data_IF_004333565435
#
_entry.id   IF_004333565435
#
_cell.length_a   1.000
_cell.length_b   1.000
_cell.length_c   1.000
_cell.angle_alpha   90.00
_cell.angle_beta   90.00
_cell.angle_gamma   90.00
#
_symmetry.space_group_name_H-M   'P 1'
#
loop_
_entity.id
_entity.type
_entity.pdbx_description
1 polymer ?
#
# COMPACT_ATOMS: atom_id res chain seq x y z
N UNK A 1 2.34 22.65 -21.20
CA UNK A 1 3.16 22.51 -19.70
C UNK A 1 2.26 21.19 -18.99
N UNK A 2 2.86 20.36 -18.59
CA UNK A 2 2.05 19.51 -18.08
C UNK A 2 2.48 19.23 -16.47
N UNK A 3 1.94 19.91 -15.51
CA UNK A 3 1.78 19.66 -14.17
C UNK A 3 1.89 18.24 -13.67
N UNK A 4 3.44 17.84 -13.35
CA UNK A 4 3.78 16.87 -12.74
C UNK A 4 3.34 16.91 -11.24
N UNK A 5 1.59 16.46 -10.69
CA UNK A 5 1.60 16.46 -9.54
C UNK A 5 2.21 15.47 -8.97
N UNK A 6 2.85 15.72 -8.04
CA UNK A 6 4.08 14.90 -7.68
C UNK A 6 3.37 14.31 -6.40
N UNK A 7 2.98 13.46 -6.63
CA UNK A 7 2.15 12.30 -5.37
C UNK A 7 3.04 12.33 -4.50
N UNK A 8 2.27 12.24 -2.94
CA UNK A 8 3.76 12.33 -1.82
C UNK A 8 3.26 11.55 -0.70
N UNK A 9 3.79 10.55 -0.48
CA UNK A 9 3.13 9.29 0.64
C UNK A 9 3.28 10.59 1.86
N UNK A 10 2.14 10.12 2.49
CA UNK A 10 2.17 11.17 3.79
C UNK A 10 3.02 9.75 4.78
N UNK A 11 3.53 10.00 5.93
CA UNK A 11 4.16 9.12 7.05
C UNK A 11 2.98 9.23 8.10
N UNK A 12 3.09 8.27 8.49
CA UNK A 12 1.74 7.60 9.64
C UNK A 12 2.21 8.01 11.20
N UNK A 13 1.90 9.13 11.83
CA UNK A 13 2.66 8.78 13.05
C UNK A 13 1.83 7.74 13.93
N UNK A 14 2.69 6.69 14.32
CA UNK A 14 2.37 6.01 15.37
C UNK A 14 2.25 6.51 17.08
N UNK A 15 0.95 6.02 16.76
CA UNK A 15 0.64 6.76 18.16
C UNK A 15 1.43 5.69 19.37
N UNK A 16 1.79 6.18 20.50
CA UNK A 16 2.42 5.52 21.83
C UNK A 16 1.83 4.36 21.93
N UNK A 17 2.40 3.54 22.02
CA UNK A 17 2.37 2.01 22.46
C UNK A 17 3.86 1.63 22.71
N UNK A 18 3.94 1.95 24.36
CA UNK A 18 5.64 1.88 24.70
C UNK A 18 5.58 0.36 24.50
N UNK A 19 6.74 -0.17 24.35
CA UNK A 19 7.02 -1.40 24.38
C UNK A 19 8.62 -1.17 25.37
N UNK A 20 9.27 -2.08 26.41
CA UNK A 20 10.48 -1.93 27.64
C UNK A 20 10.82 -2.44 26.33
N UNK A 21 12.73 -2.02 26.24
CA UNK A 21 14.13 -2.40 25.90
C UNK A 21 13.83 -4.01 26.26
N UNK A 22 14.60 -4.28 24.95
CA UNK A 22 16.13 -5.14 25.64
C UNK A 22 17.22 -5.08 24.68
N UNK A 23 18.30 -5.35 25.01
CA UNK A 23 19.59 -4.93 24.64
C UNK A 23 19.99 -6.30 23.38
N UNK A 24 19.96 -6.32 22.54
CA UNK A 24 20.24 -6.91 21.77
C UNK A 24 22.01 -7.14 21.20
N UNK A 25 22.81 -7.68 21.56
CA UNK A 25 24.31 -7.78 21.07
C UNK A 25 24.03 -7.95 19.37
N UNK A 26 25.09 -7.17 18.92
CA UNK A 26 25.74 -7.50 17.27
C UNK A 26 26.58 -8.58 18.04
N UNK A 27 26.31 -9.81 17.10
CA UNK A 27 27.80 -10.70 16.65
C UNK A 27 27.44 -10.13 15.05
N UNK A 28 29.31 -10.28 14.80
CA UNK A 28 29.48 -9.97 13.30
C UNK A 28 28.79 -10.99 12.16
N UNK A 29 28.42 -10.53 10.95
CA UNK A 29 27.83 -10.75 10.06
C UNK A 29 29.18 -11.72 9.25
N UNK A 30 29.19 -13.01 8.51
CA UNK A 30 30.09 -13.78 8.31
C UNK A 30 29.78 -13.05 6.20
N UNK A 31 30.62 -12.78 5.91
CA UNK A 31 31.16 -12.58 4.36
C UNK A 31 30.84 -13.31 3.36
N UNK A 32 29.67 -13.64 2.66
CA UNK A 32 29.46 -14.14 1.90
C UNK A 32 28.09 -13.63 0.40
N UNK A 33 28.65 -12.76 -0.17
CA UNK A 33 27.39 -12.41 -1.18
C UNK A 33 26.89 -13.79 -1.83
N UNK A 34 25.44 -14.56 -1.42
CA UNK A 34 25.06 -14.87 -1.90
C UNK A 34 23.85 -14.21 -1.92
N UNK A 35 23.49 -13.19 -3.35
CA UNK A 35 22.37 -12.48 -3.43
C UNK A 35 21.21 -13.58 -3.29
N UNK A 36 20.45 -13.08 -1.99
CA UNK A 36 19.29 -13.85 -1.57
C UNK A 36 18.29 -12.58 -2.47
N UNK A 37 17.76 -12.63 -3.33
CA UNK A 37 17.00 -11.65 -4.15
C UNK A 37 15.46 -12.33 -2.69
N UNK A 38 15.45 -12.45 -1.81
CA UNK A 38 14.11 -12.52 -1.15
C UNK A 38 13.28 -11.65 -1.98
N UNK A 39 12.31 -11.77 -2.94
CA UNK A 39 11.32 -11.61 -3.74
C UNK A 39 10.01 -11.47 -2.50
N UNK A 40 10.47 -10.33 -1.79
CA UNK A 40 9.67 -9.80 -0.79
C UNK A 40 8.56 -8.76 -1.50
N UNK A 41 7.38 -9.37 -1.29
CA UNK A 41 5.90 -8.92 -1.86
C UNK A 41 6.04 -7.43 -1.25
N UNK A 42 6.15 -6.46 -1.88
CA UNK A 42 5.66 -5.45 -1.18
C UNK A 42 4.20 -5.31 -1.35
N UNK A 43 3.42 -5.20 0.11
CA UNK A 43 1.99 -5.45 -0.16
C UNK A 43 1.36 -3.71 0.42
N UNK A 44 0.20 -3.75 -0.11
CA UNK A 44 -0.30 -2.51 0.16
C UNK A 44 -1.73 -3.03 0.25
N UNK A 45 -2.82 -1.75 1.11
CA UNK A 45 -4.04 -1.65 1.07
C UNK A 45 -4.45 -0.73 0.51
N UNK A 46 -5.68 -0.68 -0.50
CA UNK A 46 -6.17 0.41 -0.96
C UNK A 46 -8.02 0.43 -0.54
N UNK A 47 -8.18 1.62 -0.23
CA UNK A 47 -9.37 2.04 0.70
C UNK A 47 -9.83 3.58 -0.28
N UNK A 48 -11.60 3.28 -0.31
CA UNK A 48 -12.19 4.01 -0.91
C UNK A 48 -13.24 4.73 0.41
N UNK A 49 -12.82 5.72 0.76
CA UNK A 49 -13.41 6.88 1.40
C UNK A 49 -15.16 6.54 0.92
N UNK A 50 -15.86 6.15 2.20
CA UNK A 50 -17.17 6.47 1.82
C UNK A 50 -18.20 7.62 1.97
N UNK A 51 -18.09 7.47 4.15
CA UNK A 51 -18.95 8.64 4.62
C UNK A 51 -18.55 8.55 5.80
N UNK A 52 -17.98 9.72 6.09
CA UNK A 52 -17.65 10.30 7.65
C UNK A 52 -15.95 9.82 7.65
N UNK A 53 -15.88 8.90 8.23
CA UNK A 53 -15.03 8.15 8.72
C UNK A 53 -15.02 6.69 8.00
N UNK A 54 -15.87 5.87 7.56
CA UNK A 54 -15.78 4.30 6.53
C UNK A 54 -15.05 4.83 5.58
N UNK A 55 -14.11 3.74 5.48
CA UNK A 55 -13.58 3.36 4.25
C UNK A 55 -13.93 1.48 3.91
N UNK A 56 -14.45 1.36 2.47
CA UNK A 56 -14.26 0.19 2.15
C UNK A 56 -13.10 0.00 1.45
N UNK A 57 -12.36 -1.17 1.61
CA UNK A 57 -11.07 -1.06 1.56
C UNK A 57 -10.38 -3.54 1.25
N UNK A 58 -9.32 -2.80 0.31
CA UNK A 58 -9.11 -4.79 -0.43
C UNK A 58 -7.66 -4.47 0.10
N UNK A 59 -7.19 -6.24 -0.10
CA UNK A 59 -5.61 -6.32 0.03
C UNK A 59 -5.23 -6.14 -1.26
N UNK A 60 -3.66 -5.88 -1.53
CA UNK A 60 -3.25 -6.21 -2.99
C UNK A 60 -1.95 -6.44 -2.09
N UNK A 61 -1.33 -7.17 -3.27
CA UNK A 61 0.18 -8.17 -2.66
C UNK A 61 1.24 -8.03 -3.19
N UNK A 62 1.79 -7.54 -4.65
CA UNK A 62 3.20 -7.45 -5.18
C UNK A 62 2.75 -6.10 -5.98
N UNK A 63 3.84 -5.52 -5.65
CA UNK A 63 4.31 -4.09 -6.49
C UNK A 63 3.58 -2.99 -5.28
N UNK A 64 2.99 -2.97 -4.31
CA UNK A 64 2.15 -2.57 -3.65
C UNK A 64 3.53 -0.96 -3.54
N UNK A 65 4.39 -0.72 -3.60
CA UNK A 65 5.13 0.44 -3.31
C UNK A 65 4.55 1.73 -4.44
N UNK A 66 4.87 3.28 -4.13
CA UNK A 66 4.40 4.41 -4.50
C UNK A 66 4.86 4.67 -6.26
N UNK A 67 5.66 3.98 -6.56
CA UNK A 67 5.90 4.05 -7.90
C UNK A 67 5.89 3.63 -8.60
N UNK A 68 5.33 2.46 -8.46
CA UNK A 68 4.27 1.53 -9.19
C UNK A 68 2.91 1.25 -8.68
N UNK A 69 2.13 0.98 -7.83
CA UNK A 69 0.85 0.81 -7.57
C UNK A 69 0.40 2.88 -7.44
N UNK A 70 1.13 3.19 -6.88
CA UNK A 70 0.70 4.70 -6.63
C UNK A 70 0.69 5.51 -7.71
N UNK A 71 1.34 5.48 -8.91
CA UNK A 71 1.45 5.73 -10.30
C UNK A 71 0.49 5.45 -10.75
N UNK A 72 0.10 4.35 -10.90
CA UNK A 72 -1.16 3.25 -11.47
C UNK A 72 -2.51 3.57 -10.97
N UNK A 73 -2.60 4.14 -9.41
CA UNK A 73 -3.84 4.50 -9.32
C UNK A 73 -4.41 6.35 -9.47
N UNK A 74 -3.63 6.92 -9.27
CA UNK A 74 -2.90 8.79 -9.73
C UNK A 74 -3.54 8.22 -11.19
N UNK A 75 -3.15 7.83 -12.33
CA UNK A 75 -3.21 8.09 -13.64
C UNK A 75 -4.60 7.51 -14.24
N UNK A 76 -4.75 5.99 -13.55
CA UNK A 76 -5.73 5.46 -14.17
C UNK A 76 -7.72 5.20 -13.19
N UNK A 77 -7.14 5.78 -11.63
CA UNK A 77 -8.66 5.74 -10.90
C UNK A 77 -8.71 6.75 -10.20
N UNK A 78 -9.10 7.99 -11.16
CA UNK A 78 -9.31 9.14 -11.01
C UNK A 78 -10.80 9.33 -10.28
N UNK A 79 -11.37 8.59 -10.71
CA UNK A 79 -13.23 9.02 -10.09
C UNK A 79 -13.67 7.71 -9.08
N UNK A 80 -14.52 8.35 -8.21
CA UNK A 80 -14.79 7.05 -7.32
C UNK A 80 -15.63 5.89 -7.52
N UNK A 81 -16.38 6.10 -8.55
CA UNK A 81 -16.72 4.85 -9.46
C UNK A 81 -15.84 4.18 -9.93
N UNK A 82 -14.61 4.30 -10.47
CA UNK A 82 -13.55 3.65 -11.03
C UNK A 82 -12.79 2.59 -10.13
N UNK A 83 -12.73 3.63 -8.37
CA UNK A 83 -12.32 3.25 -7.70
C UNK A 83 -13.13 1.91 -6.80
N UNK A 84 -14.34 2.34 -6.98
CA UNK A 84 -15.32 1.23 -6.11
C UNK A 84 -15.44 -0.21 -7.27
N UNK A 85 -15.08 0.18 -8.21
CA UNK A 85 -15.09 -1.04 -9.49
C UNK A 85 -13.86 -1.81 -9.19
N UNK A 86 -12.79 -0.80 -8.94
CA UNK A 86 -11.74 -1.95 -9.07
C UNK A 86 -11.67 -2.34 -7.36
N UNK A 87 -12.24 -1.85 -6.34
CA UNK A 87 -12.81 -3.21 -4.89
C UNK A 87 -14.03 -3.75 -5.08
N UNK A 88 -14.84 -3.66 -6.01
CA UNK A 88 -15.35 -5.02 -6.49
C UNK A 88 -14.68 -6.54 -6.52
N UNK A 89 -13.91 -6.16 -7.53
CA UNK A 89 -13.40 -7.51 -7.20
C UNK A 89 -13.05 -8.35 -5.98
N UNK A 90 -12.85 -7.25 -5.09
CA UNK A 90 -12.09 -8.42 -3.75
C UNK A 90 -10.56 -8.04 -3.86
N UNK A 91 -9.94 -8.95 -2.99
CA UNK A 91 -8.16 -8.91 -2.62
C UNK A 91 -7.67 -8.86 -4.06
N UNK A 92 -6.62 -8.23 -4.58
CA UNK A 92 -5.45 -8.14 -5.54
C UNK A 92 -4.48 -8.67 -5.04
N UNK A 93 -3.86 -9.46 -6.34
CA UNK A 93 -2.87 -10.38 -6.63
C UNK A 93 -1.67 -9.00 -6.87
N UNK A 94 -2.33 -8.31 -8.14
CA UNK A 94 -1.18 -7.54 -8.32
C UNK A 94 -2.03 -6.93 -9.66
N UNK A 95 -1.63 -5.32 -10.04
CA UNK A 95 -2.34 -4.74 -11.10
C UNK A 95 -0.86 -4.65 -11.76
N UNK A 96 -0.85 -5.47 -13.24
CA UNK A 96 0.03 -5.04 -14.15
C UNK A 96 -0.60 -4.27 -15.17
N UNK A 97 0.35 -3.21 -16.22
CA UNK A 97 0.22 -2.89 -17.66
C UNK A 97 1.02 -3.72 -18.58
N UNK A 98 0.12 -3.71 -19.62
CA UNK A 98 0.95 -4.55 -20.63
C UNK A 98 2.23 -4.19 -21.59
N UNK A 99 2.51 -3.05 -21.06
CA UNK A 99 3.70 -2.41 -21.86
C UNK A 99 4.69 -2.17 -20.76
N UNK A 100 6.05 -2.33 -20.87
CA UNK A 100 7.41 -1.87 -20.37
C UNK A 100 7.57 -0.08 -19.84
N UNK A 101 6.27 -0.21 -18.90
CA UNK A 101 6.17 0.96 -17.62
C UNK A 101 5.35 1.54 -18.70
N UNK A 102 5.27 1.95 -20.04
CA UNK A 102 4.34 2.96 -20.34
C UNK A 102 2.47 2.68 -20.03
N UNK A 103 2.33 3.30 -18.72
CA UNK A 103 0.75 3.24 -18.44
C UNK A 103 0.49 4.50 -19.05
N UNK A 104 0.71 5.55 -19.80
CA UNK A 104 0.53 6.38 -20.70
C UNK A 104 -1.24 5.91 -22.00
N UNK A 105 -0.33 4.27 -22.35
CA UNK A 105 -0.85 3.26 -23.32
C UNK A 105 -2.20 2.65 -23.12
N UNK A 106 -1.60 1.83 -22.07
CA UNK A 106 -2.24 0.73 -21.70
C UNK A 106 -3.34 1.06 -20.36
N UNK A 107 -4.30 0.15 -20.81
CA UNK A 107 -5.14 -0.04 -19.65
C UNK A 107 -4.39 -1.05 -18.07
N UNK A 108 -4.74 -1.04 -17.24
CA UNK A 108 -4.03 -1.50 -16.10
C UNK A 108 -4.60 -3.08 -16.16
N UNK A 109 -3.92 -4.03 -16.46
CA UNK A 109 -4.71 -5.70 -15.94
C UNK A 109 -4.39 -5.72 -14.81
N UNK A 110 -5.81 -5.91 -14.19
CA UNK A 110 -5.61 -6.82 -12.65
C UNK A 110 -6.28 -8.03 -12.08
N UNK A 111 -5.26 -8.83 -11.59
CA UNK A 111 -5.28 -9.56 -11.15
C UNK A 111 -6.31 -10.09 -9.66
N UNK A 112 -7.33 -10.31 -9.90
CA UNK A 112 -7.60 -10.83 -8.15
C UNK A 112 -7.58 -12.27 -7.85
N UNK A 113 -7.64 -12.20 -6.59
CA UNK A 113 -7.39 -13.64 -6.28
C UNK A 113 -8.59 -14.56 -6.51
N UNK A 114 -9.90 -14.11 -6.58
CA UNK A 114 -11.07 -14.60 -7.01
C UNK A 114 -11.00 -15.11 -8.16
N UNK A 115 -10.51 -14.51 -9.02
CA UNK A 115 -10.04 -15.06 -10.81
C UNK A 115 -9.48 -16.60 -10.13
N UNK A 116 -8.60 -16.75 -9.04
CA UNK A 116 -8.10 -18.30 -8.53
C UNK A 116 -9.04 -19.16 -7.94
N UNK A 117 -10.29 -18.87 -7.92
CA UNK A 117 -11.21 -19.65 -6.88
C UNK A 117 -10.88 -19.15 -5.54
N UNK A 118 -10.06 -18.14 -4.85
CA UNK A 118 -10.15 -17.35 -3.64
C UNK A 118 -11.72 -16.66 -3.31
N UNK A 119 -12.61 -16.67 -2.48
CA UNK A 119 -13.45 -16.18 -1.79
C UNK A 119 -12.94 -14.93 -1.13
N UNK A 120 -12.50 -13.82 -1.53
CA UNK A 120 -12.37 -12.47 -0.92
C UNK A 120 -13.61 -11.79 -0.85
N UNK A 121 -14.07 -10.49 -0.04
CA UNK A 121 -14.75 -9.33 -0.28
C UNK A 121 -13.92 -8.37 0.08
N UNK A 122 -13.76 -6.97 -0.39
CA UNK A 122 -13.81 -5.69 0.02
C UNK A 122 -14.07 -6.02 1.65
N UNK A 123 -13.85 -5.59 2.29
CA UNK A 123 -13.47 -5.00 4.63
C UNK A 123 -14.22 -3.53 4.30
N UNK A 124 -14.55 -3.84 4.63
CA UNK A 124 -15.04 -2.57 5.74
C UNK A 124 -15.00 -2.39 7.15
N UNK A 125 -13.75 -0.90 6.61
CA UNK A 125 -13.00 -0.03 8.16
C UNK A 125 -13.85 0.72 8.56
N UNK A 126 -14.81 0.83 10.07
CA UNK A 126 -15.35 2.01 10.46
C UNK A 126 -14.36 3.33 10.58
N UNK A 127 -13.18 3.10 10.57
CA UNK A 127 -12.56 3.91 10.75
C UNK A 127 -11.22 4.07 10.61
N UNK A 128 -10.46 4.94 10.45
CA UNK A 128 -8.96 5.21 10.30
C UNK A 128 -8.31 3.80 11.16
N UNK A 129 -8.47 4.23 12.37
CA UNK A 129 -7.56 2.91 13.25
C UNK A 129 -7.45 1.65 12.79
N UNK A 130 -8.78 1.07 12.55
CA UNK A 130 -9.41 -0.13 11.64
C UNK A 130 -8.83 -0.23 10.34
N UNK A 131 -8.49 0.50 9.68
CA UNK A 131 -8.19 0.54 8.26
C UNK A 131 -6.42 0.38 8.15
N UNK A 132 -6.05 1.16 8.70
CA UNK A 132 -4.48 1.35 9.39
C UNK A 132 -3.93 -0.09 9.89
N UNK A 133 -4.79 -1.03 10.95
CA UNK A 133 -4.39 -1.95 11.61
C UNK A 133 -4.24 -3.63 11.06
N UNK A 134 -3.08 -2.98 9.96
CA UNK A 134 -2.89 -4.34 9.15
C UNK A 134 -1.37 -4.23 9.24
N UNK A 135 -0.87 -5.46 8.16
CA UNK A 135 0.54 -5.88 8.27
C UNK A 135 1.32 -5.50 6.95
N UNK A 136 0.67 -4.85 5.69
CA UNK A 136 1.03 -3.95 4.62
C UNK A 136 2.08 -3.11 4.86
N UNK A 137 3.17 -2.55 4.06
CA UNK A 137 4.17 -1.39 3.93
C UNK A 137 3.65 -0.51 3.53
N UNK A 138 2.38 -0.31 2.67
CA UNK A 138 1.84 1.47 2.19
C UNK A 138 0.13 0.95 2.35
N UNK A 139 -0.52 2.06 2.51
CA UNK A 139 -1.64 2.25 2.64
C UNK A 139 -2.30 3.38 1.04
N UNK A 140 -3.67 2.91 0.77
CA UNK A 140 -3.71 4.15 0.05
C UNK A 140 -5.42 4.24 -0.09
N UNK A 141 -5.63 5.88 0.23
CA UNK A 141 -7.28 6.40 0.64
C UNK A 141 -7.54 7.10 -0.67
N UNK A 142 -8.84 6.76 -1.15
CA UNK A 142 -8.95 7.52 -2.54
C UNK A 142 -10.21 8.44 -1.45
N UNK A 143 -9.89 9.48 -1.74
CA UNK A 143 -11.16 10.79 -0.78
C UNK A 143 -11.40 11.85 -1.22
N UNK A 144 -12.31 12.70 -1.58
CA UNK A 144 -12.88 13.78 -2.08
C UNK A 144 -12.05 14.15 -3.71
N UNK A 145 -11.98 13.02 -4.56
CA UNK A 145 -11.10 12.53 -5.72
C UNK A 145 -9.84 12.75 -5.56
N UNK A 146 -8.89 12.57 -4.76
CA UNK A 146 -7.69 12.83 -4.65
C UNK A 146 -6.86 11.08 -4.28
N UNK A 147 -6.08 10.53 -4.49
CA UNK A 147 -5.30 9.98 -3.57
C UNK A 147 -4.49 10.18 -2.41
N UNK A 148 -4.13 9.77 -1.18
CA UNK A 148 -3.16 9.00 -0.56
C UNK A 148 -3.02 8.48 -0.06
N UNK A 149 -1.46 8.38 -0.25
CA UNK A 149 -0.78 7.33 -0.06
C UNK A 149 0.22 7.82 1.69
N UNK A 150 -0.02 6.50 2.23
CA UNK A 150 0.63 6.01 4.05
C UNK A 150 1.72 5.20 3.80
N UNK A 151 2.84 5.35 4.35
CA UNK A 151 4.21 4.68 4.50
C UNK A 151 3.82 4.53 5.75
N UNK A 152 4.01 2.63 5.98
CA UNK A 152 3.50 2.02 6.89
C UNK A 152 4.86 0.79 7.19
N UNK A 153 6.08 0.96 6.32
CA UNK A 153 6.62 -0.03 6.71
C UNK A 153 7.85 0.10 7.58
N UNK A 154 7.95 1.59 8.06
CA UNK A 154 8.68 1.94 9.26
C UNK A 154 8.65 2.53 10.22
N UNK A 155 8.84 2.57 11.55
CA UNK A 155 8.76 3.38 13.25
C UNK A 155 9.83 4.20 13.17
N UNK A 156 8.97 5.21 13.59
CA UNK A 156 10.00 6.71 13.41
C UNK A 156 9.56 7.20 15.17
N UNK A 157 10.64 7.55 15.43
CA UNK A 157 10.73 8.46 16.65
C UNK A 157 10.14 9.75 16.63
N UNK A 158 10.07 10.17 17.91
CA UNK A 158 9.68 11.70 17.52
C UNK A 158 10.22 12.77 16.97
N UNK A 159 11.68 12.46 16.62
CA UNK A 159 12.20 13.36 15.43
C UNK A 159 12.05 13.06 14.12
N UNK A 160 10.73 12.04 14.00
CA UNK A 160 11.38 11.17 12.47
C UNK A 160 12.13 10.90 11.84
N UNK A 161 13.03 9.84 12.65
CA UNK A 161 14.14 9.25 12.63
C UNK A 161 13.83 7.55 12.71
N UNK A 162 14.20 6.94 11.71
CA UNK A 162 13.53 5.73 11.36
C UNK A 162 14.38 4.32 12.32
N UNK A 163 13.53 4.16 13.26
CA UNK A 163 13.61 3.64 14.67
C UNK A 163 13.46 2.18 14.36
N UNK A 164 12.78 1.40 13.43
CA UNK A 164 12.91 0.00 13.13
C UNK A 164 11.68 -0.22 11.70
N UNK A 165 11.21 -1.51 11.16
CA UNK A 165 10.88 -1.65 10.40
C UNK A 165 9.44 -2.32 11.34
N UNK A 166 8.29 -2.85 10.28
CA UNK A 166 7.47 -2.95 9.93
C UNK A 166 7.26 -4.92 10.03
N UNK A 167 7.60 -5.65 10.98
CA UNK A 167 7.93 -7.05 10.38
C UNK A 167 6.67 -7.83 10.26
#
# INVERSE_FOLDING_TARGET
MMFSRGFRCKRFPVGKFGLQGETLRMTPFPQHPKLFFLIMATRSRIGLRLAEDAILSVYHHWDGYPQWLGVTLVEKYTTKEQVAELLDGGDISCIDSDSDWNLEKCEPHVQYYNDRGENTEPRLDLNDDDFFENNEEFAYIFDDGEWTCYDLSHTYDDNYKVTGYVS
#
